data_IF_471682000413
#
_entry.id   IF_471682000413
#
_cell.length_a   1.000
_cell.length_b   1.000
_cell.length_c   1.000
_cell.angle_alpha   90.00
_cell.angle_beta   90.00
_cell.angle_gamma   90.00
#
_symmetry.space_group_name_H-M   'P 1'
#
loop_
_entity.id
_entity.type
_entity.pdbx_description
1 polymer ?
#
# COMPACT_ATOMS: atom_id res chain seq x y z
N UNK A 1 -44.04 7.68 27.05
CA UNK A 1 -43.87 6.66 25.68
C UNK A 1 -42.97 7.26 24.60
N UNK A 2 -42.96 8.36 24.56
CA UNK A 2 -41.83 9.30 23.64
C UNK A 2 -40.30 9.33 24.14
N UNK A 3 -40.14 9.56 25.28
CA UNK A 3 -38.70 9.55 25.98
C UNK A 3 -38.02 8.72 25.63
N UNK A 4 -38.64 7.49 25.69
CA UNK A 4 -37.53 5.97 25.42
C UNK A 4 -37.62 5.77 24.08
N UNK A 5 -37.83 6.22 23.24
CA UNK A 5 -38.08 5.92 21.86
C UNK A 5 -36.79 7.74 21.31
N UNK A 6 -36.48 8.34 22.19
CA UNK A 6 -35.36 9.28 21.32
C UNK A 6 -34.63 8.71 22.34
N UNK A 7 -34.45 7.95 23.32
CA UNK A 7 -33.05 7.63 24.26
C UNK A 7 -32.51 6.69 23.27
N UNK A 8 -33.70 5.46 22.30
CA UNK A 8 -33.08 4.33 21.91
C UNK A 8 -32.48 4.80 20.51
N UNK A 9 -32.97 5.61 19.89
CA UNK A 9 -32.60 6.33 18.29
C UNK A 9 -31.04 7.47 18.58
N UNK A 10 -30.50 7.44 20.02
CA UNK A 10 -29.43 8.76 20.39
C UNK A 10 -28.60 7.62 20.20
N UNK A 11 -29.13 6.28 21.05
CA UNK A 11 -27.56 5.18 21.52
C UNK A 11 -27.46 4.73 19.75
N UNK A 12 -28.61 4.28 18.98
CA UNK A 12 -28.60 3.58 17.70
C UNK A 12 -27.74 4.80 17.04
N UNK A 13 -27.30 5.69 16.39
CA UNK A 13 -26.74 6.90 16.04
C UNK A 13 -25.04 7.16 16.63
N UNK A 14 -25.22 7.09 18.00
CA UNK A 14 -23.76 6.70 18.89
C UNK A 14 -22.95 5.87 18.18
N UNK A 15 -23.70 4.42 17.90
CA UNK A 15 -22.99 3.46 17.56
C UNK A 15 -22.94 2.80 16.25
N UNK A 16 -23.78 3.22 15.75
CA UNK A 16 -23.29 3.56 14.38
C UNK A 16 -22.27 4.51 13.74
N UNK A 17 -21.97 5.53 14.13
CA UNK A 17 -20.80 6.51 14.13
C UNK A 17 -19.65 6.02 14.43
N UNK A 18 -19.66 5.32 15.70
CA UNK A 18 -18.47 4.85 16.01
C UNK A 18 -17.92 3.43 14.96
N UNK A 19 -18.56 2.66 14.96
CA UNK A 19 -18.35 1.71 13.62
C UNK A 19 -18.05 2.07 12.41
N UNK A 20 -18.25 3.45 11.99
CA UNK A 20 -17.77 3.91 10.68
C UNK A 20 -16.79 4.64 10.86
N UNK A 21 -16.30 5.21 12.37
CA UNK A 21 -15.42 5.85 12.53
C UNK A 21 -13.94 4.14 12.76
N UNK A 22 -14.28 3.32 13.27
CA UNK A 22 -13.52 1.92 12.98
C UNK A 22 -13.34 1.89 12.04
N UNK A 23 -14.03 1.59 11.10
CA UNK A 23 -13.91 1.09 9.93
C UNK A 23 -13.22 2.06 8.51
N UNK A 24 -13.14 3.38 8.68
CA UNK A 24 -12.31 4.53 8.53
C UNK A 24 -11.03 4.09 8.80
N UNK A 25 -10.34 4.15 9.78
CA UNK A 25 -9.57 4.07 10.73
C UNK A 25 -8.92 2.30 10.08
N UNK A 26 -9.61 1.23 10.41
CA UNK A 26 -8.65 0.18 9.79
C UNK A 26 -8.56 -0.13 8.46
N UNK A 27 -9.77 0.86 7.25
CA UNK A 27 -9.03 0.99 6.32
C UNK A 27 -7.55 2.00 5.73
N UNK A 28 -7.67 2.84 6.38
CA UNK A 28 -6.38 3.85 6.03
C UNK A 28 -5.22 3.30 6.78
N UNK A 29 -5.40 2.41 7.67
CA UNK A 29 -4.02 2.01 8.55
C UNK A 29 -3.76 0.67 7.33
N UNK A 30 -4.56 -0.26 7.16
CA UNK A 30 -4.37 -1.09 5.97
C UNK A 30 -4.13 -0.49 4.55
N UNK A 31 -4.43 0.51 3.86
CA UNK A 31 -3.88 1.55 3.27
C UNK A 31 -2.34 2.13 3.34
N UNK A 32 -2.12 2.22 4.54
CA UNK A 32 -0.85 2.56 4.79
C UNK A 32 0.82 1.30 4.67
N UNK A 33 -0.13 0.23 4.98
CA UNK A 33 0.53 -0.98 4.97
C UNK A 33 0.72 -1.02 3.35
N UNK A 34 0.07 -1.19 2.50
CA UNK A 34 0.44 -1.27 1.22
C UNK A 34 1.57 -0.29 0.59
N UNK A 35 0.96 1.30 1.17
CA UNK A 35 1.88 2.20 0.81
C UNK A 35 3.54 1.79 1.42
N UNK A 36 3.55 1.48 2.26
CA UNK A 36 4.90 1.09 3.47
C UNK A 36 5.41 0.15 2.75
N UNK A 37 4.57 -0.93 1.71
CA UNK A 37 4.92 -2.03 1.05
C UNK A 37 5.70 -1.70 -0.26
N UNK A 38 4.98 -0.75 -1.30
CA UNK A 38 5.25 0.20 -2.00
C UNK A 38 6.74 0.90 -2.10
N UNK A 39 6.51 1.29 -0.73
CA UNK A 39 7.85 2.40 -0.83
C UNK A 39 9.41 1.10 -0.56
N UNK A 40 8.88 0.47 0.34
CA UNK A 40 10.26 -0.85 0.58
C UNK A 40 10.56 -1.39 -0.99
N UNK A 41 9.29 -1.79 -1.60
CA UNK A 41 10.06 -2.99 -2.64
C UNK A 41 10.41 -1.98 -3.59
N UNK A 42 10.29 -0.86 -3.87
CA UNK A 42 10.67 0.03 -5.33
C UNK A 42 11.76 0.47 -4.76
N UNK A 43 12.41 0.56 -3.61
CA UNK A 43 13.28 1.27 -2.42
C UNK A 43 14.18 -0.27 -3.41
N UNK A 44 14.28 -0.95 -2.81
CA UNK A 44 15.10 -2.79 -3.00
C UNK A 44 15.34 -2.75 -4.94
N UNK A 45 14.19 -2.54 -5.36
CA UNK A 45 14.59 -2.99 -7.01
C UNK A 45 15.02 -1.31 -7.58
N UNK A 46 15.07 -0.82 -6.97
CA UNK A 46 16.09 0.66 -7.45
C UNK A 46 17.38 0.09 -7.20
N UNK A 47 17.96 -0.17 -5.48
CA UNK A 47 19.23 -0.81 -5.73
C UNK A 47 19.59 -1.70 -6.50
N UNK A 48 18.76 -3.16 -6.92
CA UNK A 48 18.82 -4.08 -7.38
C UNK A 48 18.75 -3.57 -8.95
N UNK A 49 18.55 -2.44 -9.79
CA UNK A 49 18.27 -2.12 -11.02
C UNK A 49 19.93 -2.82 -11.79
N UNK A 50 20.60 -2.54 -11.13
CA UNK A 50 22.38 -3.12 -12.12
C UNK A 50 21.87 -4.49 -12.01
N UNK A 51 22.29 -5.49 -10.77
CA UNK A 51 21.90 -6.64 -10.58
C UNK A 51 21.10 -7.38 -11.64
N UNK A 52 19.91 -6.76 -11.45
CA UNK A 52 18.50 -7.79 -11.83
C UNK A 52 18.22 -7.03 -13.79
N UNK A 53 18.76 -5.78 -13.59
CA UNK A 53 18.20 -5.31 -14.95
C UNK A 53 17.18 -4.33 -14.62
N UNK A 54 17.42 -3.45 -15.69
CA UNK A 54 15.80 -2.45 -15.73
C UNK A 54 14.48 -3.45 -16.21
N UNK A 55 14.50 -3.93 -17.04
CA UNK A 55 13.45 -4.68 -16.97
C UNK A 55 12.33 -5.04 -15.89
N UNK A 56 13.43 -5.30 -14.68
CA UNK A 56 12.95 -6.12 -13.54
C UNK A 56 12.68 -4.76 -12.63
N UNK A 57 13.35 -3.94 -12.85
CA UNK A 57 12.86 -2.52 -12.41
C UNK A 57 11.77 -1.69 -12.97
N UNK A 58 11.40 -1.87 -13.97
CA UNK A 58 10.13 -1.59 -14.47
C UNK A 58 8.86 -2.82 -14.26
N UNK A 59 8.72 -3.61 -14.28
CA UNK A 59 8.06 -4.35 -13.61
C UNK A 59 7.46 -3.87 -12.21
N UNK A 60 8.26 -4.15 -11.20
CA UNK A 60 8.11 -3.30 -9.95
C UNK A 60 7.51 -1.87 -9.68
N UNK A 61 8.26 -1.07 -10.87
CA UNK A 61 7.61 0.18 -11.09
C UNK A 61 5.76 -0.02 -11.53
N UNK A 62 5.53 -1.02 -12.12
CA UNK A 62 4.33 -1.02 -12.46
C UNK A 62 3.49 -1.43 -11.82
N UNK A 63 4.00 -2.36 -10.78
CA UNK A 63 3.51 -3.07 -9.92
C UNK A 63 3.06 -1.72 -8.87
N UNK A 64 3.88 -1.35 -8.19
CA UNK A 64 3.77 -0.05 -6.91
C UNK A 64 2.69 0.64 -7.51
N UNK A 65 2.23 1.29 -8.83
CA UNK A 65 1.64 2.16 -9.19
C UNK A 65 0.30 1.62 -9.36
N UNK A 66 0.07 0.11 -9.84
CA UNK A 66 -0.94 -0.18 -9.67
C UNK A 66 -1.04 -0.86 -7.91
N UNK A 67 -0.72 -1.60 -7.01
CA UNK A 67 -0.82 -1.08 -5.68
C UNK A 67 -1.55 0.12 -5.27
N UNK A 68 -0.67 1.03 -5.77
CA UNK A 68 -1.38 2.72 -4.99
C UNK A 68 -2.95 2.77 -5.74
N UNK A 69 -3.03 2.41 -6.79
CA UNK A 69 -4.75 2.24 -7.40
C UNK A 69 -5.50 1.61 -6.74
N UNK A 70 -5.39 0.06 -6.54
CA UNK A 70 -6.00 -0.66 -5.37
C UNK A 70 -6.54 0.21 -4.10
N UNK A 71 -5.79 0.80 -3.56
CA UNK A 71 -6.25 1.60 -2.11
C UNK A 71 -6.90 3.15 -2.74
N UNK A 72 -7.02 3.39 -4.07
CA UNK A 72 -7.62 4.64 -4.58
C UNK A 72 -7.39 5.25 -5.18
N UNK A 73 -6.00 5.44 -5.53
CA UNK A 73 -5.78 6.38 -5.86
C UNK A 73 -5.70 6.20 -7.54
N UNK A 74 -5.79 7.34 -8.31
CA UNK A 74 -5.90 7.34 -9.88
C UNK A 74 -4.90 7.20 -10.55
N UNK A 75 -4.83 6.70 -11.76
CA UNK A 75 -3.71 6.09 -12.36
C UNK A 75 -2.62 7.84 -12.10
N UNK A 76 -2.74 8.38 -12.67
CA UNK A 76 -2.36 9.56 -12.70
C UNK A 76 -1.86 9.98 -11.41
N UNK A 77 -2.14 10.19 -10.36
CA UNK A 77 -1.56 9.82 -9.21
C UNK A 77 -0.99 9.01 -8.91
N UNK A 78 -1.28 7.72 -9.09
CA UNK A 78 -0.01 6.72 -8.56
C UNK A 78 0.59 6.46 -9.06
N UNK A 79 1.13 7.18 -10.63
CA UNK A 79 2.43 7.79 -11.39
C UNK A 79 3.02 8.45 -10.40
N UNK A 80 2.27 10.00 -10.35
CA UNK A 80 3.19 11.04 -9.62
C UNK A 80 3.66 10.54 -8.70
N UNK A 81 3.10 9.70 -7.86
CA UNK A 81 3.37 8.88 -6.40
C UNK A 81 4.83 8.05 -6.83
N UNK A 82 5.20 7.33 -7.77
CA UNK A 82 6.07 6.71 -7.93
C UNK A 82 7.41 7.21 -8.30
N UNK A 83 6.66 8.48 -9.26
CA UNK A 83 7.86 9.29 -9.65
C UNK A 83 8.58 9.96 -8.31
N UNK A 84 7.77 10.89 -7.60
CA UNK A 84 8.34 11.51 -6.61
C UNK A 84 9.15 10.78 -6.16
N UNK A 85 8.36 9.14 -5.69
CA UNK A 85 9.51 8.46 -4.50
C UNK A 85 10.86 7.96 -5.45
N UNK A 86 11.19 7.42 -6.78
CA UNK A 86 11.89 7.56 -8.00
C UNK A 86 12.85 8.48 -7.50
N UNK A 87 12.77 10.05 -7.65
CA UNK A 87 13.51 11.39 -7.61
C UNK A 87 13.96 11.85 -5.80
N UNK A 88 12.98 11.13 -5.00
CA UNK A 88 13.82 10.84 -3.40
C UNK A 88 14.94 9.91 -3.47
N UNK A 89 14.60 8.20 -4.09
CA UNK A 89 15.64 7.41 -4.14
C UNK A 89 16.80 8.36 -4.81
N UNK A 90 16.58 8.51 -5.80
CA UNK A 90 17.76 9.32 -6.79
C UNK A 90 18.84 10.22 -5.91
N UNK A 91 17.99 11.43 -4.85
CA UNK A 91 18.56 11.96 -4.17
C UNK A 91 19.41 11.70 -3.14
N UNK A 92 18.50 10.54 -2.69
CA UNK A 92 19.52 9.81 -1.35
C UNK A 92 21.05 9.14 -1.88
N UNK A 93 21.65 10.31 -1.78
CA UNK A 93 23.36 9.15 -1.66
C UNK A 93 23.54 8.01 -1.02
N UNK A 94 22.80 8.00 0.26
CA UNK A 94 23.31 6.33 1.31
C UNK A 94 22.43 5.06 0.64
N UNK A 95 21.26 5.49 -0.56
CA UNK A 95 20.99 4.03 -1.02
C UNK A 95 21.98 3.75 -2.12
N UNK A 96 22.92 3.02 -2.36
CA UNK A 96 23.70 3.17 -2.72
C UNK A 96 23.38 1.40 -3.52
N UNK A 97 24.08 1.60 -4.82
CA UNK A 97 23.53 0.28 -5.79
C UNK A 97 24.01 -1.22 -5.18
N UNK A 98 23.28 -2.39 -5.57
CA UNK A 98 23.87 -3.66 -4.91
C UNK A 98 24.29 -4.28 -6.29
N UNK A 99 24.94 -4.56 -6.48
CA UNK A 99 25.81 -6.24 -7.30
C UNK A 99 25.47 -7.25 -6.85
N UNK A 100 25.35 -7.39 -6.07
CA UNK A 100 24.55 -9.13 -5.62
C UNK A 100 23.33 -9.26 -5.82
N UNK A 101 23.27 -10.39 -7.03
CA UNK A 101 21.97 -11.05 -7.81
C UNK A 101 21.24 -11.67 -6.66
N UNK A 102 21.86 -12.65 -5.81
CA UNK A 102 21.44 -13.33 -5.01
C UNK A 102 20.56 -12.89 -3.57
N UNK A 103 21.59 -11.65 -2.83
CA UNK A 103 20.88 -11.34 -2.05
C UNK A 103 19.08 -10.52 -2.58
N UNK A 104 19.71 -9.84 -4.02
CA UNK A 104 18.30 -9.06 -4.82
C UNK A 104 17.47 -9.89 -4.76
N UNK A 105 18.20 -10.74 -5.71
CA UNK A 105 16.56 -12.27 -5.67
C UNK A 105 15.93 -12.30 -4.10
N UNK A 106 16.34 -12.82 -3.49
CA UNK A 106 15.97 -12.69 -1.78
C UNK A 106 14.66 -11.65 -1.21
N UNK A 107 15.78 -10.35 -1.48
CA UNK A 107 14.74 -9.68 -0.80
C UNK A 107 13.51 -9.05 -1.39
N UNK A 108 13.87 -8.87 -2.60
CA UNK A 108 12.58 -8.48 -3.58
C UNK A 108 11.32 -9.44 -3.46
N UNK A 109 12.04 -10.73 -3.47
CA UNK A 109 10.63 -11.91 -3.01
C UNK A 109 9.92 -11.70 -1.70
N UNK A 110 10.65 -11.54 -0.66
CA UNK A 110 10.26 -11.49 0.55
C UNK A 110 9.55 -9.89 0.80
N UNK A 111 9.68 -9.07 0.17
CA UNK A 111 9.21 -7.64 0.41
C UNK A 111 7.59 -7.65 -0.85
N UNK A 112 7.92 -8.41 -1.98
CA UNK A 112 7.04 -8.83 -2.83
C UNK A 112 5.79 -9.75 -2.11
N UNK A 113 6.18 -10.43 -1.37
CA UNK A 113 4.88 -10.83 -0.58
C UNK A 113 4.28 -10.55 0.41
N UNK A 114 5.25 -9.45 1.13
CA UNK A 114 4.59 -8.57 2.32
C UNK A 114 3.21 -7.74 1.47
N UNK A 115 4.08 -7.07 0.16
CA UNK A 115 3.02 -6.48 -0.31
C UNK A 115 1.52 -6.78 -0.91
N UNK A 116 1.93 -8.02 -1.32
CA UNK A 116 0.72 -9.00 -1.90
C UNK A 116 -0.02 -9.45 -0.97
N UNK A 117 0.36 -9.45 0.19
CA UNK A 117 -0.48 -9.70 1.51
C UNK A 117 -0.80 -8.53 2.11
N UNK A 118 -0.67 -7.47 2.11
CA UNK A 118 -1.35 -5.74 2.42
C UNK A 118 -2.17 -5.62 1.49
N UNK A 119 -1.95 -5.92 0.50
CA UNK A 119 -3.12 -5.93 -0.51
C UNK A 119 -4.51 -6.28 -0.39
N UNK A 120 -4.06 -7.88 -0.20
CA UNK A 120 -4.91 -8.75 0.29
C UNK A 120 -5.81 -8.02 1.43
N UNK A 121 -5.16 -8.02 2.15
CA UNK A 121 -5.85 -7.85 3.66
C UNK A 121 -6.90 -6.51 3.00
N UNK A 122 -5.97 -5.26 2.56
CA UNK A 122 -6.50 -4.20 1.86
C UNK A 122 -8.11 -4.35 1.41
N UNK A 123 -7.98 -5.19 0.28
CA UNK A 123 -8.65 -6.06 -0.58
C UNK A 123 -9.91 -6.82 0.24
N UNK A 124 -9.77 -7.92 1.18
CA UNK A 124 -10.28 -8.56 1.75
C UNK A 124 -11.08 -7.73 2.69
N UNK A 125 -10.87 -6.54 3.28
CA UNK A 125 -11.22 -5.41 4.00
C UNK A 125 -12.71 -4.83 3.09
N UNK A 126 -12.20 -4.24 1.89
CA UNK A 126 -12.73 -3.23 1.55
C UNK A 126 -14.05 -3.42 0.66
N UNK A 127 -13.74 -5.15 0.43
CA UNK A 127 -14.64 -5.55 -1.19
C UNK A 127 -14.89 -6.97 -0.41
N UNK A 128 -15.44 -7.48 0.87
CA UNK A 128 -16.07 -8.67 1.27
C UNK A 128 -16.48 -9.99 0.50
N UNK A 129 -17.25 -9.42 -0.15
CA UNK A 129 -17.90 -10.45 -1.13
C UNK A 129 -17.46 -10.49 -2.67
N UNK A 130 -15.91 -10.69 -2.12
CA UNK A 130 -15.21 -11.56 -3.56
C UNK A 130 -14.14 -12.08 -3.18
N UNK A 131 -14.38 -13.20 -3.04
CA UNK A 131 -13.71 -14.78 -2.09
C UNK A 131 -13.10 -15.37 -3.74
#
# INVERSE_FOLDING_TARGET
>A
MRLKLLLTAFFACTIITQALADDEHKRLQLAGKVIDGVNVSFMIAYQCRDALGTTYYNAIRTYAEKALQQIGASPEKAAQQVDRLEKFIESEKKLGRKEDIEGCVWNISTVNYDLQTAQKNYIDFTHPENP
#
